data_IF_296334600156
#
_entry.id   IF_296334600156
#
_cell.length_a   1.000
_cell.length_b   1.000
_cell.length_c   1.000
_cell.angle_alpha   90.00
_cell.angle_beta   90.00
_cell.angle_gamma   90.00
#
_symmetry.space_group_name_H-M   'P 1'
#
loop_
_entity.id
_entity.type
_entity.pdbx_description
1 polymer ?
#
# COMPACT_ATOMS: atom_id res chain seq x y z
N UNK A 1 12.87 30.25 -7.37
CA UNK A 1 12.16 29.19 -7.64
C UNK A 1 12.56 27.76 -7.32
N UNK A 2 12.89 27.09 -6.32
CA UNK A 2 13.31 25.51 -6.07
C UNK A 2 12.26 25.22 -5.87
N UNK A 3 11.89 24.00 -7.30
CA UNK A 3 10.87 22.94 -7.63
C UNK A 3 11.18 22.12 -6.36
N UNK A 4 10.13 21.73 -4.95
CA UNK A 4 10.21 21.09 -4.31
C UNK A 4 10.11 19.74 -5.46
N UNK A 5 11.33 18.92 -5.66
CA UNK A 5 11.39 17.49 -6.54
C UNK A 5 10.45 17.13 -5.47
N UNK A 6 8.70 16.26 -5.11
CA UNK A 6 7.84 15.88 -4.69
C UNK A 6 9.16 14.38 -4.60
N UNK A 7 9.03 14.06 -3.22
CA UNK A 7 9.61 13.24 -2.82
C UNK A 7 9.74 11.68 -3.54
N UNK A 8 7.81 11.61 -3.68
CA UNK A 8 7.36 10.72 -4.31
C UNK A 8 7.85 10.60 -5.89
N UNK A 9 8.29 11.59 -6.99
CA UNK A 9 8.46 11.78 -7.68
C UNK A 9 9.68 11.08 -8.29
N UNK A 10 10.81 10.53 -7.07
CA UNK A 10 11.70 9.40 -7.39
C UNK A 10 11.75 8.49 -7.16
N UNK A 11 10.39 8.08 -6.75
CA UNK A 11 9.68 7.13 -5.88
C UNK A 11 8.71 6.22 -6.95
N UNK A 12 8.32 6.82 -7.97
CA UNK A 12 7.23 6.17 -9.44
C UNK A 12 7.26 5.00 -9.40
N UNK A 13 6.68 4.02 -9.79
CA UNK A 13 6.98 2.62 -10.37
C UNK A 13 6.88 3.15 -11.64
N UNK A 14 7.68 2.32 -12.23
CA UNK A 14 7.47 2.08 -13.56
C UNK A 14 7.86 0.20 -13.45
N UNK A 15 7.70 -0.07 -15.09
CA UNK A 15 7.36 -1.39 -15.37
C UNK A 15 8.54 -1.97 -14.91
N UNK A 16 9.47 -1.31 -14.77
CA UNK A 16 11.25 -2.14 -15.40
C UNK A 16 11.51 -1.94 -13.77
N UNK A 17 11.05 -0.94 -12.66
CA UNK A 17 11.69 -0.63 -11.54
C UNK A 17 11.09 -0.77 -9.93
N UNK A 18 10.15 -2.25 -10.75
CA UNK A 18 9.54 -2.62 -9.37
C UNK A 18 10.25 -3.21 -7.95
N UNK A 19 11.09 -3.61 -8.15
CA UNK A 19 12.19 -4.49 -6.88
C UNK A 19 12.53 -2.86 -6.21
N UNK A 20 13.30 -1.85 -6.61
CA UNK A 20 13.94 -1.03 -6.36
C UNK A 20 12.54 0.07 -5.81
N UNK A 21 11.23 0.44 -6.48
CA UNK A 21 10.29 0.80 -5.77
C UNK A 21 9.93 -0.03 -4.43
N UNK A 22 9.53 -1.59 -4.51
CA UNK A 22 9.39 -2.12 -3.22
C UNK A 22 10.26 -2.06 -2.34
N UNK A 23 11.79 -2.06 -2.48
CA UNK A 23 12.50 -1.37 -1.93
C UNK A 23 12.15 -0.39 -0.51
N UNK A 24 12.07 0.91 -1.69
CA UNK A 24 11.87 1.87 -1.13
C UNK A 24 10.23 2.35 -0.07
N UNK A 25 9.73 1.36 -0.84
CA UNK A 25 8.11 1.61 -0.33
C UNK A 25 7.89 0.87 1.11
N UNK A 26 8.59 -0.07 0.62
CA UNK A 26 8.85 -1.02 2.42
C UNK A 26 9.37 0.16 3.35
N UNK A 27 10.61 0.53 2.98
CA UNK A 27 11.36 1.74 4.25
C UNK A 27 10.20 2.41 4.41
N UNK A 28 9.67 3.30 3.77
CA UNK A 28 8.68 3.96 4.00
C UNK A 28 7.59 3.93 4.81
N UNK A 29 6.87 2.60 4.00
CA UNK A 29 5.65 1.96 5.22
C UNK A 29 5.86 1.80 6.57
N UNK A 30 7.32 1.53 6.88
CA UNK A 30 7.93 0.85 8.01
C UNK A 30 8.43 2.01 8.79
N UNK A 31 8.59 2.81 8.32
CA UNK A 31 9.06 3.94 9.21
C UNK A 31 7.78 4.67 9.79
N UNK A 32 6.77 4.45 9.26
CA UNK A 32 5.19 4.64 9.29
C UNK A 32 4.58 3.83 10.78
N UNK A 33 5.44 2.64 10.33
CA UNK A 33 4.65 1.70 11.23
C UNK A 33 3.35 1.27 10.67
N UNK A 34 2.90 1.17 9.75
CA UNK A 34 1.90 0.96 8.41
C UNK A 34 1.95 -0.58 7.95
N UNK A 35 3.43 -0.88 7.74
CA UNK A 35 3.66 -1.87 6.75
C UNK A 35 3.11 -3.15 7.50
N UNK A 36 2.88 -3.53 8.41
CA UNK A 36 2.36 -4.75 9.28
C UNK A 36 0.83 -5.00 8.18
N UNK A 37 0.28 -3.50 8.49
CA UNK A 37 -1.49 -3.69 7.61
C UNK A 37 -1.57 -3.42 6.49
N UNK A 38 -0.52 -3.17 5.53
CA UNK A 38 -0.14 -3.48 3.99
C UNK A 38 0.02 -5.13 4.36
N UNK A 39 0.72 -5.76 4.48
CA UNK A 39 1.53 -7.22 4.57
C UNK A 39 0.19 -8.13 5.30
N UNK A 40 -0.47 -7.64 6.20
CA UNK A 40 -1.28 -8.93 6.95
C UNK A 40 -2.89 -8.74 6.82
N UNK A 41 -2.97 -7.27 6.28
CA UNK A 41 -4.18 -6.87 6.49
C UNK A 41 -4.64 -6.39 7.52
N UNK A 42 -5.75 -5.59 7.44
CA UNK A 42 -7.11 -5.17 9.15
C UNK A 42 -7.10 -6.79 9.71
N UNK A 43 -7.03 -7.01 10.90
CA UNK A 43 -7.07 -8.47 10.88
C UNK A 43 -8.24 -7.90 12.22
N UNK A 44 -9.22 -8.06 11.67
CA UNK A 44 -10.18 -7.92 12.78
C UNK A 44 -10.97 -9.17 12.84
N UNK A 45 -11.12 -9.27 14.71
CA UNK A 45 -11.45 -10.45 15.07
C UNK A 45 -12.86 -10.39 14.12
N UNK A 46 -13.05 -11.70 14.29
CA UNK A 46 -14.88 -11.96 13.48
C UNK A 46 -15.35 -12.74 14.73
N UNK A 47 -15.23 -12.53 15.55
CA UNK A 47 -15.97 -13.02 17.07
C UNK A 47 -16.22 -12.13 18.15
N UNK A 48 -17.44 -10.88 17.70
CA UNK A 48 -17.63 -10.59 19.02
C UNK A 48 -18.75 -9.72 18.63
N UNK A 49 -20.26 -10.14 18.79
CA UNK A 49 -21.71 -10.31 18.64
C UNK A 49 -21.46 -8.00 19.65
N UNK A 50 -20.66 -7.99 20.46
CA UNK A 50 -20.45 -6.84 20.69
C UNK A 50 -18.80 -6.56 20.65
N UNK A 51 -18.11 -5.81 20.27
CA UNK A 51 -16.61 -5.28 20.41
C UNK A 51 -17.11 -4.54 21.29
N UNK A 52 -15.39 -5.07 22.48
CA UNK A 52 -14.80 -4.40 23.77
C UNK A 52 -14.62 -3.18 23.19
N UNK A 53 -14.38 -1.73 23.56
CA UNK A 53 -13.50 -0.65 23.60
C UNK A 53 -12.31 -0.80 22.97
N UNK A 54 -11.41 -1.41 23.69
CA UNK A 54 -10.20 -1.83 23.26
C UNK A 54 -10.28 -2.36 21.75
N UNK A 55 -11.25 -3.30 21.11
CA UNK A 55 -11.19 -4.14 19.73
C UNK A 55 -11.39 -2.97 18.91
N UNK A 56 -12.75 -1.94 19.69
CA UNK A 56 -12.93 -0.73 18.59
C UNK A 56 -11.77 0.55 18.08
N UNK A 57 -11.29 0.28 19.12
CA UNK A 57 -9.96 1.26 19.11
C UNK A 57 -8.90 0.72 18.37
N UNK A 58 -8.76 -0.48 18.23
CA UNK A 58 -8.00 -1.18 17.16
C UNK A 58 -7.99 -1.38 15.72
N UNK A 59 -9.46 -1.72 15.95
CA UNK A 59 -10.22 -1.54 14.68
C UNK A 59 -10.13 -0.12 13.92
N UNK A 60 -10.35 0.97 14.62
CA UNK A 60 -10.06 1.92 14.24
C UNK A 60 -9.01 2.58 13.91
N UNK A 61 -7.82 2.44 14.51
CA UNK A 61 -6.44 2.72 14.23
C UNK A 61 -5.72 1.71 12.92
N UNK A 62 -5.88 0.24 13.16
CA UNK A 62 -6.04 -0.54 11.85
C UNK A 62 -6.54 0.25 11.06
N UNK A 63 -7.57 0.81 10.58
CA UNK A 63 -8.76 1.20 9.68
C UNK A 63 -7.60 2.92 9.11
N UNK A 64 -7.26 3.65 9.90
CA UNK A 64 -5.92 4.59 9.65
C UNK A 64 -4.91 4.54 9.17
N UNK A 65 -4.57 3.35 9.50
CA UNK A 65 -3.10 2.97 9.54
C UNK A 65 -3.51 2.36 7.26
N UNK A 66 -4.30 1.29 7.77
CA UNK A 66 -4.50 1.13 5.90
C UNK A 66 -4.89 2.18 4.84
N UNK A 67 -5.82 3.39 5.48
CA UNK A 67 -5.88 4.07 4.62
C UNK A 67 -4.70 5.54 4.11
N UNK A 68 -3.80 5.18 5.18
CA UNK A 68 -2.50 5.94 5.27
C UNK A 68 -1.49 5.22 4.22
N UNK A 69 -1.24 3.71 4.28
CA UNK A 69 -0.62 2.67 3.40
C UNK A 69 -0.80 3.10 2.09
N UNK A 70 -2.23 3.05 2.09
CA UNK A 70 -2.71 2.82 0.51
C UNK A 70 -2.58 4.36 0.05
N UNK A 71 -3.15 5.25 0.61
CA UNK A 71 -2.73 7.16 0.26
C UNK A 71 -0.68 6.91 -0.13
N UNK A 72 -0.18 6.42 0.45
CA UNK A 72 1.51 6.28 -0.16
C UNK A 72 1.70 5.38 -0.74
N UNK A 73 0.83 4.37 -1.42
CA UNK A 73 0.62 3.57 -2.55
C UNK A 73 0.41 4.24 -3.94
N UNK A 74 -0.82 5.28 -3.83
CA UNK A 74 -1.38 5.83 -4.96
C UNK A 74 -0.42 7.44 -5.39
N UNK A 75 0.50 8.04 -4.39
CA UNK A 75 1.42 9.00 -4.51
C UNK A 75 2.52 8.46 -5.30
N UNK A 76 3.21 7.45 -5.08
CA UNK A 76 4.45 6.51 -5.60
C UNK A 76 3.83 5.98 -7.15
N UNK A 77 2.86 5.90 -7.31
CA UNK A 77 2.37 5.11 -8.81
C UNK A 77 2.32 6.25 -10.08
N UNK A 78 2.17 5.63 -11.02
CA UNK A 78 1.42 6.58 -12.36
C UNK A 78 0.09 6.01 -12.50
N UNK A 79 -0.70 6.98 -13.57
CA UNK A 79 -1.95 6.77 -13.69
C UNK A 79 -2.13 5.87 -14.42
N UNK A 80 -1.80 5.14 -14.91
CA UNK A 80 -1.76 3.95 -15.73
C UNK A 80 -2.22 2.66 -14.39
N UNK A 81 -0.88 2.62 -13.47
CA UNK A 81 -1.00 1.52 -12.75
C UNK A 81 -2.52 1.90 -11.84
N UNK A 82 -2.59 3.15 -11.67
CA UNK A 82 -3.30 3.85 -10.28
C UNK A 82 -5.07 3.32 -11.11
N UNK A 83 -5.47 3.35 -12.02
CA UNK A 83 -6.55 3.07 -12.55
C UNK A 83 -6.43 1.16 -12.69
N UNK A 84 -5.09 0.70 -12.34
CA UNK A 84 -5.37 -1.23 -12.44
C UNK A 84 -5.21 -1.22 -10.75
N UNK A 85 -5.20 -0.45 -9.71
CA UNK A 85 -5.23 -0.96 -8.35
C UNK A 85 -6.03 0.02 -7.74
N UNK A 86 -6.87 1.16 -8.35
CA UNK A 86 -8.23 1.33 -7.80
C UNK A 86 -9.02 1.15 -7.14
N UNK A 87 -9.44 -0.65 -7.60
CA UNK A 87 -10.22 -1.07 -7.14
C UNK A 87 -10.06 -1.60 -5.78
N UNK A 88 -8.76 -1.41 -5.55
CA UNK A 88 -8.39 -2.36 -4.26
C UNK A 88 -8.95 -1.20 -3.14
N UNK A 89 -9.43 -2.18 -2.14
CA UNK A 89 -10.41 -1.56 -1.12
C UNK A 89 -8.99 -1.10 0.31
N UNK A 90 -8.03 -2.19 0.17
CA UNK A 90 -7.13 -1.96 1.44
C UNK A 90 -5.95 -1.57 0.71
N UNK A 91 -4.46 -1.36 1.76
CA UNK A 91 -3.95 -1.52 1.06
C UNK A 91 -2.97 -2.31 0.52
N UNK A 92 -3.12 -3.67 1.09
CA UNK A 92 -2.86 -5.16 0.79
C UNK A 92 -2.78 -5.43 -0.13
N UNK A 93 -4.48 -5.45 -0.62
CA UNK A 93 -4.71 -5.83 -2.17
C UNK A 93 -4.02 -4.75 -3.34
N UNK A 94 -4.26 -3.32 -3.12
CA UNK A 94 -3.33 -2.85 -3.82
C UNK A 94 -2.16 -3.32 -3.96
N UNK A 95 -1.31 -3.56 -2.88
CA UNK A 95 0.40 -4.07 -3.09
C UNK A 95 0.10 -5.26 -3.92
N UNK A 96 -0.79 -6.39 -3.49
CA UNK A 96 -0.44 -7.75 -4.04
C UNK A 96 -0.92 -7.85 -5.46
N UNK A 97 -2.14 -7.01 -6.08
CA UNK A 97 -1.93 -6.71 -7.65
C UNK A 97 -1.07 -6.05 -8.23
N UNK A 98 -0.31 -5.15 -7.60
CA UNK A 98 0.87 -4.84 -7.86
C UNK A 98 2.27 -5.74 -7.82
N UNK A 99 2.26 -6.93 -7.06
CA UNK A 99 3.00 -7.92 -7.44
C UNK A 99 2.75 -8.78 -8.22
N UNK A 100 1.53 -9.39 -8.27
CA UNK A 100 1.11 -10.17 -9.35
C UNK A 100 1.61 -9.44 -10.95
N UNK A 101 0.95 -8.34 -11.26
CA UNK A 101 1.37 -7.75 -12.32
C UNK A 101 3.01 -7.45 -12.68
N UNK A 102 3.64 -7.42 -11.73
CA UNK A 102 5.18 -7.08 -11.78
C UNK A 102 5.75 -8.89 -12.02
N UNK A 103 5.02 -9.94 -12.04
CA UNK A 103 5.59 -10.86 -12.37
C UNK A 103 4.96 -11.44 -13.84
N UNK A 104 3.80 -11.41 -13.96
CA UNK A 104 3.06 -11.70 -15.35
C UNK A 104 3.74 -10.78 -16.86
N UNK A 105 4.57 -9.86 -16.58
CA UNK A 105 5.07 -9.02 -17.38
C UNK A 105 6.68 -10.13 -17.45
N UNK A 106 6.94 -11.04 -17.01
CA UNK A 106 8.14 -11.77 -17.27
C UNK A 106 7.92 -12.83 -18.06
N UNK A 107 6.78 -13.08 -18.32
CA UNK A 107 6.60 -15.01 -19.11
C UNK A 107 5.60 -14.41 -20.18
N UNK A 108 5.82 -13.26 -21.12
CA UNK A 108 5.82 -13.24 -22.34
C UNK A 108 7.38 -13.25 -23.31
N UNK A 109 7.96 -14.27 -23.61
CA UNK A 109 8.89 -14.22 -24.66
C UNK A 109 8.38 -15.25 -25.48
#
# INVERSE_FOLDING_TARGET
MTTKKSFFKAFLLKEDNFENWSIQMKTLLDSKSVWEVTKKGSQVPEDECKPSQTQRDYISDASKKDKQALSFIYQAIDENTFEKISRANTAKEAWEIQEDNSYKTADKE
#
